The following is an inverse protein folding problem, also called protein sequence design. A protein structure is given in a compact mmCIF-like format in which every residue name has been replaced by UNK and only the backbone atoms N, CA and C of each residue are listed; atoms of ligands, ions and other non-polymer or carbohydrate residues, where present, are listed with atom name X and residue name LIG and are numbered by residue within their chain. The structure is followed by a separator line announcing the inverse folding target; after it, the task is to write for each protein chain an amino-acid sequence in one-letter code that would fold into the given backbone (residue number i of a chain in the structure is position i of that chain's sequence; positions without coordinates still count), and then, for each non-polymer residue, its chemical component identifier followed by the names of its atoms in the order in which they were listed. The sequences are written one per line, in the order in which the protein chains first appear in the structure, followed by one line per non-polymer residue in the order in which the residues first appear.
data_IF_431477076662
#
_entry.id   IF_431477076662
#
_cell.length_a   1.000
_cell.length_b   1.000
_cell.length_c   1.000
_cell.angle_alpha   90.00
_cell.angle_beta   90.00
_cell.angle_gamma   90.00
#
_symmetry.space_group_name_H-M   'P 1'
#
loop_
_entity.id
_entity.type
_entity.pdbx_description
1 polymer ?
#
# COMPACT_ATOMS: atom_id res chain seq x y z
N UNK A 1 0.14 -34.25 16.12
CA UNK A 1 0.78 -32.91 15.63
C UNK A 1 0.65 -32.34 14.44
N UNK A 2 0.15 -33.03 13.84
CA UNK A 2 0.11 -32.73 11.80
C UNK A 2 -1.04 -31.96 11.66
N UNK A 3 -2.07 -32.04 12.21
CA UNK A 3 -3.57 -31.55 11.73
C UNK A 3 -3.47 -30.03 11.68
N UNK A 4 -3.02 -29.02 12.86
CA UNK A 4 -3.04 -28.08 13.49
C UNK A 4 -1.83 -27.23 12.28
N UNK A 5 -1.09 -27.91 11.64
CA UNK A 5 -0.55 -27.47 10.72
C UNK A 5 -1.33 -26.87 9.38
N UNK A 6 -1.56 -28.07 8.92
CA UNK A 6 -2.59 -27.69 7.90
C UNK A 6 -3.71 -26.85 7.42
N UNK A 7 -4.35 -26.77 8.93
CA UNK A 7 -5.32 -25.67 9.04
C UNK A 7 -4.82 -24.16 9.39
N UNK A 8 -3.82 -24.20 8.87
CA UNK A 8 -3.68 -22.71 8.94
C UNK A 8 -3.32 -21.80 7.91
N UNK A 9 -3.39 -22.48 6.94
CA UNK A 9 -3.49 -21.82 5.59
C UNK A 9 -4.91 -21.58 5.13
N UNK A 10 -5.97 -22.49 5.36
CA UNK A 10 -7.19 -22.53 4.94
C UNK A 10 -7.89 -21.75 5.59
N UNK A 11 -7.18 -21.15 6.89
CA UNK A 11 -8.21 -20.11 7.40
C UNK A 11 -8.54 -18.88 7.18
N UNK A 12 -7.58 -18.38 6.20
CA UNK A 12 -7.91 -17.43 5.53
C UNK A 12 -8.90 -17.03 4.11
N UNK A 13 -9.26 -18.66 3.64
CA UNK A 13 -9.94 -18.71 2.97
C UNK A 13 -10.98 -18.10 2.92
N UNK A 14 -12.36 -18.53 2.42
CA UNK A 14 -13.81 -17.95 2.24
C UNK A 14 -14.27 -18.66 3.36
N UNK A 15 -15.51 -18.56 4.01
CA UNK A 15 -16.18 -18.74 5.23
C UNK A 15 -16.84 -20.28 4.80
N UNK A 16 -17.32 -20.51 2.95
CA UNK A 16 -17.87 -21.99 3.13
C UNK A 16 -16.32 -22.92 2.80
N UNK A 17 -15.27 -22.45 2.11
CA UNK A 17 -14.21 -23.68 2.25
C UNK A 17 -13.54 -23.59 3.25
N UNK A 18 -13.39 -23.00 4.10
CA UNK A 18 -12.87 -23.36 5.89
C UNK A 18 -13.77 -24.34 6.17
N UNK A 19 -15.32 -24.21 5.92
CA UNK A 19 -16.50 -25.24 7.19
C UNK A 19 -16.60 -26.11 6.09
N UNK A 20 -17.00 -26.25 5.14
CA UNK A 20 -16.27 -27.52 4.48
C UNK A 20 -15.10 -28.60 4.65
N UNK A 21 -13.90 -27.82 4.73
CA UNK A 21 -12.71 -28.51 5.40
C UNK A 21 -12.63 -29.59 6.59
N UNK A 22 -13.86 -28.26 7.25
CA UNK A 22 -13.62 -28.39 9.07
C UNK A 22 -15.03 -29.88 9.07
N UNK A 23 -15.79 -29.98 8.35
CA UNK A 23 -17.11 -30.98 8.10
C UNK A 23 -16.26 -31.92 8.16
N UNK A 24 -15.47 -32.69 7.44
CA UNK A 24 -15.18 -33.81 6.97
C UNK A 24 -14.00 -34.43 8.21
N UNK A 25 -14.12 -34.15 8.81
CA UNK A 25 -13.39 -33.79 10.49
C UNK A 25 -13.23 -34.22 11.75
N UNK A 26 -14.47 -32.71 11.76
CA UNK A 26 -15.33 -32.25 13.38
C UNK A 26 -16.68 -31.37 13.06
N UNK A 27 -17.34 -31.87 13.58
CA UNK A 27 -18.90 -31.22 14.12
C UNK A 27 -18.96 -29.60 14.84
N UNK A 28 -18.29 -28.64 14.22
CA UNK A 28 -17.91 -27.53 14.84
C UNK A 28 -19.30 -26.47 15.13
N UNK A 29 -20.15 -27.11 16.33
CA UNK A 29 -21.05 -26.06 16.81
C UNK A 29 -21.01 -24.61 16.54
N UNK A 30 -21.51 -23.81 15.44
CA UNK A 30 -22.09 -22.70 15.19
C UNK A 30 -20.41 -21.84 14.71
N UNK A 31 -19.76 -23.06 13.66
CA UNK A 31 -18.38 -22.90 13.03
C UNK A 31 -18.33 -21.54 12.02
N UNK A 32 -20.02 -20.79 11.56
CA UNK A 32 -19.36 -20.21 10.84
C UNK A 32 -19.31 -18.78 11.68
N UNK A 33 -20.05 -18.58 12.96
CA UNK A 33 -19.89 -17.50 13.46
C UNK A 33 -18.30 -17.42 14.25
N UNK A 34 -17.87 -18.19 14.47
CA UNK A 34 -16.67 -18.98 15.10
C UNK A 34 -15.57 -18.15 13.44
N UNK A 35 -15.40 -18.77 12.61
CA UNK A 35 -14.39 -18.14 11.27
C UNK A 35 -15.03 -16.81 10.92
N UNK A 36 -16.09 -16.53 11.26
CA UNK A 36 -16.61 -14.89 10.89
C UNK A 36 -15.71 -14.13 11.95
N UNK A 37 -15.69 -14.32 13.18
CA UNK A 37 -14.91 -13.68 14.54
C UNK A 37 -13.11 -13.96 13.93
N UNK A 38 -12.88 -15.24 13.65
CA UNK A 38 -11.41 -15.15 13.08
C UNK A 38 -11.00 -14.03 12.02
N UNK A 39 -12.02 -14.19 11.45
CA UNK A 39 -11.54 -13.26 9.90
C UNK A 39 -11.50 -11.79 10.56
N UNK A 40 -12.39 -11.20 10.81
CA UNK A 40 -12.23 -10.10 11.58
C UNK A 40 -11.41 -9.42 12.55
N UNK A 41 -10.60 -10.43 13.18
CA UNK A 41 -9.74 -10.19 14.07
C UNK A 41 -8.38 -9.97 13.08
N UNK A 42 -8.22 -11.13 12.04
CA UNK A 42 -7.23 -11.34 11.30
C UNK A 42 -6.76 -10.39 10.33
N UNK A 43 -5.66 -9.57 10.61
CA UNK A 43 -4.95 -8.35 9.83
C UNK A 43 -4.76 -8.67 8.52
N UNK A 44 -4.34 -9.73 8.31
CA UNK A 44 -4.28 -9.84 7.00
C UNK A 44 -6.19 -10.59 5.51
N UNK A 45 -6.32 -10.25 6.54
CA UNK A 45 -7.87 -11.08 6.12
C UNK A 45 -8.78 -9.29 5.86
N UNK A 46 -8.35 -8.77 7.17
CA UNK A 46 -9.25 -7.06 6.87
C UNK A 46 -8.57 -6.63 6.27
N UNK A 47 -7.41 -6.04 5.84
CA UNK A 47 -6.65 -5.20 4.69
C UNK A 47 -6.92 -5.99 3.21
N UNK A 48 -6.79 -7.20 3.35
CA UNK A 48 -7.44 -7.68 1.81
C UNK A 48 -8.64 -7.47 1.57
N UNK A 49 -9.85 -7.48 2.17
CA UNK A 49 -11.12 -7.03 2.18
C UNK A 49 -11.55 -5.30 2.43
N UNK A 50 -10.59 -5.05 2.46
CA UNK A 50 -10.81 -3.32 2.97
C UNK A 50 -10.80 -2.60 1.60
N UNK A 51 -12.49 -2.09 1.55
CA UNK A 51 -12.77 -0.85 0.27
C UNK A 51 -11.65 -0.20 0.21
N UNK A 52 -11.66 0.04 -1.19
CA UNK A 52 -10.49 0.83 -1.49
C UNK A 52 -10.71 2.78 -0.90
N UNK A 53 -10.11 3.24 -0.36
CA UNK A 53 -10.78 4.68 0.20
C UNK A 53 -11.42 5.63 -0.91
N UNK A 54 -12.19 6.52 -0.50
CA UNK A 54 -12.37 7.67 -1.47
C UNK A 54 -11.31 8.26 -1.13
N UNK A 55 -10.15 8.68 -2.61
CA UNK A 55 -9.73 9.73 -2.51
C UNK A 55 -10.65 11.02 -2.43
N UNK A 56 -10.24 12.41 -1.45
CA UNK A 56 -10.78 13.69 -1.73
C UNK A 56 -9.63 14.30 -2.22
N UNK A 57 -10.02 14.39 -3.58
CA UNK A 57 -9.03 15.14 -4.60
C UNK A 57 -9.10 16.93 -4.39
N UNK A 58 -7.95 17.20 -3.32
CA UNK A 58 -8.46 19.12 -3.09
C UNK A 58 -7.83 19.84 -4.18
N UNK A 59 -8.37 20.80 -3.83
CA UNK A 59 -8.60 21.79 -5.53
C UNK A 59 -6.84 21.99 -6.16
N UNK A 60 -6.89 21.97 -7.14
CA UNK A 60 -5.34 22.05 -7.49
C UNK A 60 -5.07 23.57 -7.56
N UNK A 61 -4.17 23.67 -7.00
CA UNK A 61 -3.56 25.40 -6.70
C UNK A 61 -3.47 26.50 -8.23
N UNK A 62 -3.93 27.30 -7.97
CA UNK A 62 -4.24 28.10 -9.40
C UNK A 62 -3.13 28.45 -10.37
N UNK A 63 -2.02 28.14 -9.83
CA UNK A 63 -0.37 27.98 -9.78
C UNK A 63 -0.34 27.06 -10.89
N UNK A 64 -1.01 25.67 -10.84
CA UNK A 64 -0.93 23.82 -11.99
C UNK A 64 -2.05 24.55 -12.75
N UNK A 65 -3.08 25.26 -12.44
CA UNK A 65 -4.22 25.51 -13.23
C UNK A 65 -4.35 26.68 -14.76
N UNK A 66 -3.37 27.48 -14.30
CA UNK A 66 -3.48 29.02 -15.43
C UNK A 66 -2.54 28.30 -16.38
N UNK A 67 -2.58 28.26 -17.70
CA UNK A 67 -1.69 28.36 -18.78
C UNK A 67 -0.54 29.29 -18.67
N UNK A 68 0.66 28.85 -18.83
CA UNK A 68 1.78 29.73 -18.84
C UNK A 68 2.59 29.44 -19.75
N UNK A 69 3.17 30.73 -20.57
CA UNK A 69 4.60 30.45 -21.31
C UNK A 69 5.43 29.42 -21.03
N UNK A 70 6.58 28.81 -21.71
CA UNK A 70 7.69 27.81 -21.66
C UNK A 70 8.67 28.83 -20.86
N UNK A 71 8.90 27.95 -19.63
CA UNK A 71 10.22 28.49 -18.96
C UNK A 71 9.72 29.15 -17.62
N UNK A 72 8.15 29.87 -17.59
CA UNK A 72 7.64 30.58 -16.13
C UNK A 72 7.82 30.22 -15.50
N UNK A 73 7.91 28.81 -15.11
CA UNK A 73 7.84 28.54 -13.66
C UNK A 73 8.28 27.27 -13.77
N UNK A 74 9.42 27.59 -12.49
CA UNK A 74 10.86 26.16 -12.04
C UNK A 74 10.15 25.53 -11.13
N UNK A 75 10.65 24.04 -10.70
CA UNK A 75 10.38 23.30 -9.82
C UNK A 75 11.76 22.82 -9.50
N UNK A 76 11.94 23.00 -8.04
CA UNK A 76 13.36 22.78 -7.90
C UNK A 76 13.37 21.11 -6.58
N UNK A 77 13.82 20.15 -7.41
CA UNK A 77 13.73 18.76 -6.49
C UNK A 77 15.28 18.55 -5.65
N UNK A 78 15.25 17.86 -4.68
CA UNK A 78 16.69 17.51 -4.04
C UNK A 78 16.18 15.89 -3.83
N UNK A 79 16.98 15.19 -4.60
CA UNK A 79 17.62 13.71 -4.07
C UNK A 79 18.14 13.82 -3.25
N UNK A 80 18.19 12.80 -2.32
CA UNK A 80 18.89 12.69 -0.81
C UNK A 80 20.45 12.58 -1.10
N UNK A 81 21.21 11.85 0.26
CA UNK A 81 22.48 12.27 0.43
C UNK A 81 22.90 11.12 -0.10
N UNK A 82 24.24 11.44 -1.50
CA UNK A 82 24.75 10.52 -2.25
C UNK A 82 25.96 10.72 -1.46
N UNK A 83 26.50 9.09 -1.17
CA UNK A 83 27.60 9.26 -1.17
C UNK A 83 29.28 9.63 -2.05
N UNK A 84 29.67 10.76 -2.04
CA UNK A 84 30.41 10.97 -3.49
C UNK A 84 31.84 10.76 -2.50
N UNK A 85 32.63 10.40 -3.64
CA UNK A 85 34.14 10.30 -3.49
C UNK A 85 34.69 11.60 -4.23
N UNK A 86 35.33 12.26 -3.40
CA UNK A 86 36.31 13.65 -3.81
C UNK A 86 37.50 13.30 -3.47
N UNK A 87 38.71 13.49 -4.67
CA UNK A 87 40.01 13.30 -4.18
C UNK A 87 39.98 11.57 -3.15
N UNK A 88 40.15 11.77 -1.82
CA UNK A 88 40.84 10.98 -1.25
C UNK A 88 39.43 11.46 -0.12
N UNK A 89 38.74 11.75 -0.01
CA UNK A 89 37.90 12.30 1.32
C UNK A 89 36.26 11.59 0.45
N UNK A 90 35.64 11.14 0.97
CA UNK A 90 34.32 10.68 1.17
C UNK A 90 33.39 11.96 1.98
N UNK A 91 32.65 12.29 0.99
CA UNK A 91 31.56 13.45 1.42
C UNK A 91 30.46 13.02 0.67
N UNK A 92 29.04 14.08 1.17
CA UNK A 92 28.24 13.83 0.98
C UNK A 92 27.26 14.90 0.37
N UNK A 93 26.71 14.49 -0.82
CA UNK A 93 26.11 15.49 -1.93
C UNK A 93 24.43 15.54 -2.13
N UNK A 94 24.07 16.25 -2.27
CA UNK A 94 22.82 16.23 -2.55
C UNK A 94 22.42 16.93 -3.99
N UNK A 95 21.67 16.04 -4.86
CA UNK A 95 21.12 16.38 -6.59
C UNK A 95 20.21 17.47 -6.15
N UNK A 96 20.73 18.51 -6.89
CA UNK A 96 19.33 19.22 -7.32
C UNK A 96 19.03 19.37 -8.85
N UNK A 97 17.35 18.67 -9.09
CA UNK A 97 17.35 18.42 -10.17
C UNK A 97 16.07 19.97 -10.43
N UNK A 98 16.20 20.68 -11.73
CA UNK A 98 15.30 21.96 -11.78
C UNK A 98 14.59 21.29 -12.66
N UNK A 99 13.14 21.47 -12.20
CA UNK A 99 12.25 20.96 -13.77
C UNK A 99 11.43 22.13 -13.69
N UNK A 100 11.17 22.41 -15.04
CA UNK A 100 10.60 23.59 -15.74
C UNK A 100 9.39 22.93 -16.32
N UNK A 101 8.18 23.80 -15.74
CA UNK A 101 6.82 23.25 -16.26
C UNK A 101 6.04 24.24 -16.88
N UNK A 102 5.44 23.56 -17.76
CA UNK A 102 4.60 23.97 -18.71
C UNK A 102 3.16 23.97 -19.10
N UNK A 103 2.10 25.02 -18.31
CA UNK A 103 0.83 24.66 -18.63
C UNK A 103 0.18 24.79 -19.66
N UNK A 104 -0.21 24.34 -20.48
CA UNK A 104 -0.74 23.92 -21.66
C UNK A 104 -2.20 24.42 -21.93
N UNK A 105 -2.78 25.60 -22.29
CA UNK A 105 -4.40 25.96 -22.55
C UNK A 105 -4.58 24.68 -23.39
#
# INVERSE_FOLDING_TARGET
MQYLHTLRRPLHLGVRIVLSEFRSTFWILKGRQAKKQVLHKCLPCRLSKAKCGKEIEAPLPSERAVPSPPITTTGIDFAGPVNIRFLKSRDIAYIALFNFATICA
#
